data_IF_254284875446
#
_entry.id   IF_254284875446
#
_cell.length_a   1.000
_cell.length_b   1.000
_cell.length_c   1.000
_cell.angle_alpha   90.00
_cell.angle_beta   90.00
_cell.angle_gamma   90.00
#
_symmetry.space_group_name_H-M   'P 1'
#
loop_
_entity.id
_entity.type
_entity.pdbx_description
1 polymer ?
#
# COMPACT_ATOMS: atom_id res chain seq x y z
N UNK A 1 20.66 2.55 1.54
CA UNK A 1 19.58 2.65 0.83
C UNK A 1 18.13 3.45 1.13
N UNK A 2 17.24 3.12 0.11
CA UNK A 2 16.06 3.92 0.25
C UNK A 2 14.77 3.20 0.23
N UNK A 3 13.86 3.23 1.22
CA UNK A 3 12.60 2.69 0.70
C UNK A 3 11.61 3.48 0.77
N UNK A 4 10.88 3.54 -0.23
CA UNK A 4 9.51 4.35 -0.67
C UNK A 4 8.28 3.55 -0.34
N UNK A 5 7.75 4.29 0.71
CA UNK A 5 6.76 3.50 1.47
C UNK A 5 5.37 3.72 0.61
N UNK A 6 4.77 3.07 0.91
CA UNK A 6 3.09 3.32 0.42
C UNK A 6 1.93 2.66 1.29
N UNK A 7 1.63 3.98 1.79
CA UNK A 7 0.72 3.64 2.86
C UNK A 7 -1.22 2.68 2.10
N UNK A 8 -1.81 2.46 3.77
CA UNK A 8 -2.98 1.91 3.57
C UNK A 8 -4.47 2.64 2.97
N UNK A 9 -5.34 2.00 2.50
CA UNK A 9 -6.62 3.04 2.35
C UNK A 9 -6.99 3.63 3.51
N UNK A 10 -7.36 4.77 4.06
CA UNK A 10 -7.46 5.89 5.38
C UNK A 10 -6.88 5.73 5.71
N UNK A 11 -4.99 5.61 5.56
CA UNK A 11 -4.23 6.34 5.70
C UNK A 11 -3.67 7.39 5.25
N UNK A 12 -2.38 7.83 5.51
CA UNK A 12 -1.77 8.88 5.00
C UNK A 12 -0.09 8.75 5.00
N UNK A 13 0.81 9.70 4.29
CA UNK A 13 2.59 9.48 4.32
C UNK A 13 3.03 9.21 5.53
N UNK A 14 2.26 9.78 6.76
CA UNK A 14 2.92 9.98 7.77
C UNK A 14 3.19 8.75 8.94
N UNK A 15 2.18 7.24 8.28
CA UNK A 15 1.97 6.27 8.69
C UNK A 15 3.29 5.34 8.25
N UNK A 16 4.27 6.14 7.72
CA UNK A 16 5.52 5.66 7.18
C UNK A 16 6.71 5.51 9.05
N UNK A 17 6.35 6.44 9.95
CA UNK A 17 7.01 7.12 11.17
C UNK A 17 6.76 5.63 11.59
N UNK A 18 6.11 4.74 11.92
CA UNK A 18 5.74 3.56 12.86
C UNK A 18 6.82 2.55 12.25
N UNK A 19 7.62 2.65 10.65
CA UNK A 19 8.50 1.78 10.48
C UNK A 19 9.37 2.54 10.53
N UNK A 20 9.65 3.61 9.69
CA UNK A 20 10.63 4.49 10.08
C UNK A 20 11.75 4.55 11.35
N UNK A 21 11.50 4.79 11.61
CA UNK A 21 12.34 4.67 13.15
C UNK A 21 13.43 3.23 13.26
N UNK A 22 12.50 1.98 12.98
CA UNK A 22 13.29 0.91 13.06
C UNK A 22 14.29 0.78 11.88
N UNK A 23 13.95 1.42 10.17
CA UNK A 23 14.64 1.70 9.16
C UNK A 23 15.94 2.46 9.44
N UNK A 24 15.60 3.40 9.81
CA UNK A 24 16.59 4.68 10.01
C UNK A 24 17.41 4.43 11.25
N UNK A 25 17.18 3.38 11.94
CA UNK A 25 18.27 2.70 13.25
C UNK A 25 19.12 1.51 12.55
N UNK A 26 18.89 1.37 10.95
CA UNK A 26 20.05 0.59 9.97
C UNK A 26 20.55 2.02 8.91
N UNK A 27 20.32 3.24 9.30
CA UNK A 27 20.64 3.59 7.94
C UNK A 27 19.86 4.14 6.62
N UNK A 28 18.88 3.48 7.13
CA UNK A 28 18.14 3.26 5.62
C UNK A 28 17.26 4.51 5.69
N UNK A 29 16.93 5.46 4.54
CA UNK A 29 16.16 6.52 4.34
C UNK A 29 14.94 5.97 3.84
N UNK A 30 13.86 6.64 4.76
CA UNK A 30 12.44 6.42 3.85
C UNK A 30 12.08 7.73 3.59
N UNK A 31 10.74 7.33 2.02
CA UNK A 31 10.10 8.04 1.66
C UNK A 31 9.11 7.96 1.66
N UNK A 32 7.81 8.81 1.73
CA UNK A 32 6.66 8.36 1.31
C UNK A 32 5.61 9.86 0.57
N UNK A 33 4.88 9.95 -0.37
CA UNK A 33 3.58 9.95 -0.29
C UNK A 33 2.27 10.21 -0.09
N UNK A 34 1.57 10.90 -0.57
CA UNK A 34 0.05 10.69 0.18
C UNK A 34 -0.54 10.22 -1.30
N UNK A 35 -1.38 8.81 -1.10
CA UNK A 35 -2.00 8.33 -2.71
C UNK A 35 -3.27 9.48 -3.02
N UNK A 36 -3.45 9.29 -4.16
CA UNK A 36 -4.50 10.43 -4.87
C UNK A 36 -5.98 10.03 -3.43
N UNK A 37 -6.21 11.38 -2.91
CA UNK A 37 -7.47 12.11 -2.47
C UNK A 37 -7.17 11.58 -1.06
N UNK A 38 -5.64 11.24 -0.53
CA UNK A 38 -5.59 10.55 0.99
C UNK A 38 -5.18 12.21 1.20
N UNK A 39 -4.17 12.35 2.84
CA UNK A 39 -3.49 13.31 3.24
C UNK A 39 -3.35 13.48 4.77
N UNK A 40 -2.78 14.20 5.34
CA UNK A 40 -2.83 14.21 6.69
C UNK A 40 -4.11 14.83 7.33
N UNK A 41 -4.99 14.22 8.28
CA UNK A 41 -6.23 14.74 8.56
C UNK A 41 -6.29 16.33 9.42
N UNK A 42 -6.83 17.13 10.03
CA UNK A 42 -6.51 18.58 10.38
C UNK A 42 -7.02 17.99 11.86
N UNK A 43 -7.08 17.24 12.30
CA UNK A 43 -7.49 16.99 13.40
C UNK A 43 -6.58 15.21 14.07
N UNK A 44 -5.86 15.04 12.46
CA UNK A 44 -4.32 14.44 13.45
C UNK A 44 -3.32 14.98 14.43
N UNK A 45 -3.01 13.67 15.31
CA UNK A 45 -1.77 14.32 16.28
C UNK A 45 -0.82 14.77 15.31
N UNK A 46 -0.10 14.80 14.16
CA UNK A 46 0.58 14.83 13.11
C UNK A 46 0.26 16.40 12.40
N UNK A 47 -0.86 17.03 12.80
CA UNK A 47 -1.72 17.91 11.94
C UNK A 47 -0.38 18.93 12.22
N UNK A 48 -0.47 19.56 13.35
CA UNK A 48 0.54 20.46 13.57
C UNK A 48 1.86 20.83 13.09
N UNK A 49 2.26 19.91 12.38
CA UNK A 49 3.60 19.34 12.18
C UNK A 49 3.61 19.56 11.12
N UNK A 50 2.84 18.36 10.51
CA UNK A 50 3.05 17.58 8.70
C UNK A 50 1.71 18.10 7.78
N UNK A 51 0.80 18.43 8.35
CA UNK A 51 -0.19 19.15 7.83
C UNK A 51 -0.15 20.27 6.69
N UNK A 52 0.09 20.22 5.35
CA UNK A 52 0.47 21.41 4.96
C UNK A 52 -0.32 22.64 5.01
N UNK A 53 -1.66 22.71 5.23
CA UNK A 53 -2.61 23.75 5.17
C UNK A 53 -2.54 23.95 6.73
N UNK A 54 -2.08 23.22 7.84
CA UNK A 54 -2.59 23.71 9.60
C UNK A 54 -1.01 23.26 10.06
N UNK A 55 0.14 23.67 9.68
CA UNK A 55 1.51 23.53 10.05
C UNK A 55 1.52 24.84 11.09
N UNK A 56 1.47 24.40 12.12
CA UNK A 56 2.45 25.59 13.35
C UNK A 56 3.72 25.70 13.17
N UNK A 57 4.68 24.46 12.84
CA UNK A 57 5.76 24.23 12.66
C UNK A 57 6.34 24.74 11.85
N UNK A 58 5.98 24.31 10.52
CA UNK A 58 6.62 24.70 9.20
C UNK A 58 5.77 25.38 7.95
N UNK A 59 6.46 26.55 7.85
CA UNK A 59 5.36 27.50 6.89
C UNK A 59 5.42 26.87 5.31
N UNK A 60 4.54 26.03 5.01
CA UNK A 60 4.75 25.93 3.70
C UNK A 60 4.71 26.44 2.55
N UNK A 61 3.71 27.79 3.13
CA UNK A 61 3.37 28.54 1.97
C UNK A 61 5.19 29.69 1.06
N UNK A 62 6.05 29.27 2.48
CA UNK A 62 7.04 29.92 2.05
C UNK A 62 7.77 29.10 0.62
N UNK A 63 7.46 27.64 0.51
CA UNK A 63 8.14 26.34 -0.05
C UNK A 63 6.74 26.09 -1.14
N UNK A 64 5.93 26.82 -1.28
CA UNK A 64 4.85 25.76 -2.44
C UNK A 64 3.99 27.17 -3.04
N UNK A 65 4.24 28.37 -2.72
CA UNK A 65 3.46 29.64 -2.37
C UNK A 65 1.65 29.07 -1.55
N UNK A 66 1.09 30.49 -1.85
CA UNK A 66 -0.70 30.05 -1.67
C UNK A 66 -1.30 28.82 -1.68
N UNK A 67 -1.30 28.31 -2.76
CA UNK A 67 -2.16 27.67 -3.35
C UNK A 67 -1.63 26.15 -3.15
N UNK A 68 -1.52 26.18 -1.88
CA UNK A 68 -1.17 24.23 -1.83
C UNK A 68 -2.18 24.08 -1.12
N UNK A 69 -2.59 22.67 -1.24
CA UNK A 69 -3.49 21.51 -0.11
C UNK A 69 -2.99 20.32 0.23
N UNK A 70 -3.56 19.96 1.31
CA UNK A 70 -3.33 18.34 1.46
C UNK A 70 -4.35 17.86 0.24
N UNK A 71 -3.56 16.59 0.22
CA UNK A 71 -3.74 15.95 -1.59
C UNK A 71 -5.52 15.10 -1.20
N UNK A 72 -6.31 15.42 0.05
CA UNK A 72 -7.66 14.61 0.03
C UNK A 72 -8.38 16.47 -0.36
N UNK A 73 -8.01 17.20 -0.41
CA UNK A 73 -8.80 18.46 -1.43
C UNK A 73 -9.71 19.21 -0.46
N UNK A 74 -9.60 18.65 1.25
CA UNK A 74 -10.79 19.13 1.62
C UNK A 74 -11.88 18.82 0.70
N UNK A 75 -12.45 17.70 0.27
CA UNK A 75 -13.59 17.62 -0.51
C UNK A 75 -14.90 17.54 0.14
N UNK A 76 -15.68 18.91 -0.61
CA UNK A 76 -16.75 20.01 0.20
C UNK A 76 -17.78 18.94 -0.05
N UNK A 77 -18.67 19.01 0.67
CA UNK A 77 -19.71 18.85 1.33
C UNK A 77 -20.73 19.26 0.61
N UNK A 78 -21.66 18.76 -0.28
CA UNK A 78 -22.56 19.46 -1.64
C UNK A 78 -23.65 20.44 -1.28
N UNK A 79 -24.30 20.44 0.12
CA UNK A 79 -25.10 21.32 0.53
C UNK A 79 -24.30 22.72 0.87
N UNK A 80 -23.29 22.93 2.03
CA UNK A 80 -22.97 23.70 2.55
C UNK A 80 -21.55 24.36 2.31
N UNK A 81 -20.99 23.97 1.16
CA UNK A 81 -19.80 24.29 0.94
C UNK A 81 -18.62 23.88 1.69
N UNK A 82 -18.83 23.77 2.67
CA UNK A 82 -17.75 23.17 3.48
C UNK A 82 -16.61 22.33 3.47
N UNK A 83 -15.41 22.07 3.90
CA UNK A 83 -14.50 21.29 3.25
C UNK A 83 -14.93 20.16 4.52
N UNK A 84 -15.51 18.98 3.70
CA UNK A 84 -16.00 17.62 4.29
C UNK A 84 -15.11 16.65 4.13
N UNK A 85 -14.13 16.24 4.92
CA UNK A 85 -12.89 14.91 4.55
C UNK A 85 -14.44 13.86 4.46
N UNK A 86 -14.71 12.51 3.80
CA UNK A 86 -14.95 11.56 3.40
C UNK A 86 -15.10 10.33 4.33
N UNK A 87 -15.88 10.48 4.94
CA UNK A 87 -16.14 8.85 5.61
C UNK A 87 -17.12 8.22 4.89
N UNK A 88 -16.66 7.02 4.77
CA UNK A 88 -18.18 6.34 4.38
C UNK A 88 -19.00 5.66 5.70
N UNK A 89 -18.73 6.25 6.77
CA UNK A 89 -19.92 5.95 7.52
C UNK A 89 -21.02 7.28 8.09
N UNK A 90 -20.14 8.25 7.78
CA UNK A 90 -20.70 9.55 7.95
C UNK A 90 -20.40 10.06 6.74
N UNK A 91 -20.81 10.85 6.04
CA UNK A 91 -20.78 12.20 5.21
C UNK A 91 -20.37 13.10 5.21
N UNK A 92 -20.77 13.08 6.50
CA UNK A 92 -20.55 14.83 7.78
C UNK A 92 -19.39 14.66 8.68
N UNK A 93 -18.66 13.56 8.36
CA UNK A 93 -17.55 13.62 9.43
C UNK A 93 -16.21 13.41 8.96
N UNK A 94 -15.39 14.35 9.45
CA UNK A 94 -14.25 15.10 9.30
C UNK A 94 -12.76 14.51 9.51
N UNK A 95 -12.68 13.19 8.87
CA UNK A 95 -11.60 12.03 9.30
C UNK A 95 -10.98 11.46 8.00
N UNK A 96 -11.70 11.96 7.20
CA UNK A 96 -12.21 11.21 5.45
C UNK A 96 -10.49 10.96 4.25
N UNK A 97 -9.22 11.13 5.24
CA UNK A 97 -8.39 10.65 4.04
C UNK A 97 -8.41 9.33 3.82
N UNK A 98 -8.80 9.38 2.48
CA UNK A 98 -8.85 8.54 1.40
C UNK A 98 -10.04 8.07 1.16
N UNK A 99 -10.97 8.13 1.57
CA UNK A 99 -12.59 7.59 1.77
C UNK A 99 -13.33 7.84 0.59
N UNK A 100 -12.68 8.43 -0.44
CA UNK A 100 -13.27 8.61 -2.30
C UNK A 100 -12.30 8.20 -2.86
N UNK A 101 -11.08 7.31 -2.16
CA UNK A 101 -10.00 6.62 -3.60
C UNK A 101 -10.88 5.37 -3.79
N UNK A 102 -12.27 4.70 -2.93
CA UNK A 102 -12.88 3.77 -3.56
C UNK A 102 -14.44 4.56 -3.43
N UNK A 103 -15.22 4.88 -4.93
CA UNK A 103 -16.03 5.24 -5.22
C UNK A 103 -16.32 4.37 -5.61
N UNK A 104 -17.85 3.68 -5.41
CA UNK A 104 -18.83 3.02 -5.66
C UNK A 104 -19.62 3.71 -6.93
N UNK A 105 -20.10 4.89 -6.85
CA UNK A 105 -21.02 5.44 -7.63
C UNK A 105 -20.13 5.96 -8.96
N UNK A 106 -18.95 6.07 -8.95
CA UNK A 106 -18.20 6.12 -10.04
C UNK A 106 -16.77 5.13 -10.10
N UNK A 107 -17.06 3.92 -10.41
CA UNK A 107 -15.80 3.08 -10.56
C UNK A 107 -14.48 3.66 -11.58
N UNK A 108 -15.44 4.71 -12.54
CA UNK A 108 -14.22 5.31 -13.15
C UNK A 108 -12.94 5.70 -12.33
N UNK A 109 -13.83 6.72 -11.31
CA UNK A 109 -12.55 7.50 -10.25
C UNK A 109 -11.69 6.34 -9.70
N UNK A 110 -12.77 5.32 -9.25
CA UNK A 110 -11.39 4.32 -8.41
C UNK A 110 -10.24 3.68 -8.99
N UNK A 111 -10.66 3.31 -10.50
CA UNK A 111 -9.21 3.00 -11.22
C UNK A 111 -8.67 3.80 -11.62
N UNK A 112 -9.46 5.23 -12.09
CA UNK A 112 -8.01 6.60 -12.26
C UNK A 112 -7.26 6.36 -10.77
N UNK A 113 -8.05 6.67 -9.65
CA UNK A 113 -6.82 6.65 -8.32
C UNK A 113 -6.04 5.63 -8.24
N UNK A 114 -6.34 4.49 -8.62
CA UNK A 114 -5.49 3.37 -8.60
C UNK A 114 -4.39 3.55 -9.85
N UNK A 115 -4.23 3.97 -11.11
CA UNK A 115 -3.41 4.54 -11.87
C UNK A 115 -2.62 5.58 -12.10
N UNK A 116 -3.12 6.37 -11.34
CA UNK A 116 -2.69 7.76 -10.56
C UNK A 116 -1.29 7.65 -9.25
N UNK A 117 -2.35 6.65 -8.38
CA UNK A 117 -1.36 6.09 -7.64
C UNK A 117 0.03 5.48 -8.11
N UNK A 118 0.31 4.74 -8.86
CA UNK A 118 1.57 4.53 -10.02
C UNK A 118 1.86 5.03 -10.37
N UNK A 119 1.49 6.37 -11.23
CA UNK A 119 2.14 7.35 -11.78
C UNK A 119 2.77 8.29 -10.48
N UNK A 120 2.08 8.32 -9.69
CA UNK A 120 2.85 9.45 -8.50
C UNK A 120 3.79 9.11 -7.84
N UNK A 121 3.60 7.42 -7.79
CA UNK A 121 5.48 6.43 -7.50
C UNK A 121 6.54 6.15 -8.15
N UNK A 122 5.95 6.87 -9.78
CA UNK A 122 7.17 6.53 -11.41
C UNK A 122 7.56 8.21 -10.52
N UNK A 123 7.00 8.99 -10.45
CA UNK A 123 7.43 10.41 -10.33
C UNK A 123 8.33 10.43 -9.31
N UNK A 124 7.63 10.24 -8.02
CA UNK A 124 8.23 9.92 -6.86
C UNK A 124 9.83 9.48 -7.30
N UNK A 125 9.73 8.05 -7.66
CA UNK A 125 11.28 7.22 -7.96
C UNK A 125 12.32 8.52 -9.04
N UNK A 126 11.72 8.84 -9.79
CA UNK A 126 12.41 9.93 -10.40
C UNK A 126 12.80 11.11 -10.28
N UNK A 127 12.46 11.13 -8.80
CA UNK A 127 12.81 12.88 -8.47
C UNK A 127 13.73 12.03 -6.64
N UNK A 128 14.18 11.08 -6.58
CA UNK A 128 15.06 10.36 -5.55
C UNK A 128 16.14 10.87 -5.49
N UNK A 129 16.82 10.75 -6.69
CA UNK A 129 18.36 11.62 -6.86
C UNK A 129 18.21 13.53 -6.54
N UNK A 130 17.14 14.06 -7.07
CA UNK A 130 17.01 15.10 -6.79
C UNK A 130 16.84 15.86 -5.14
N UNK A 131 16.04 14.75 -4.95
CA UNK A 131 15.98 14.93 -3.41
C UNK A 131 17.22 14.65 -2.69
N UNK A 132 17.96 13.46 -3.25
CA UNK A 132 19.26 13.41 -2.44
C UNK A 132 19.81 14.87 -2.75
N UNK A 133 19.99 15.28 -3.68
CA UNK A 133 20.75 16.54 -3.54
C UNK A 133 20.37 17.99 -3.10
N UNK A 134 19.14 17.89 -2.68
CA UNK A 134 18.70 18.75 -1.96
C UNK A 134 19.70 19.36 -0.34
N UNK A 135 19.90 18.13 -0.22
CA UNK A 135 20.61 17.83 1.35
C UNK A 135 19.92 18.19 2.52
N UNK A 136 18.71 18.24 2.41
CA UNK A 136 17.53 18.79 3.21
C UNK A 136 18.00 18.07 4.48
N UNK A 137 18.40 17.16 4.66
CA UNK A 137 18.39 16.40 5.97
C UNK A 137 19.72 16.23 6.92
N UNK A 138 20.76 15.77 6.35
CA UNK A 138 21.70 15.38 7.00
C UNK A 138 23.20 15.14 6.54
N UNK A 139 23.79 15.69 5.76
CA UNK A 139 24.82 15.29 5.00
C UNK A 139 25.33 13.98 4.12
N UNK A 140 23.98 13.41 4.48
CA UNK A 140 23.88 12.06 3.48
C UNK A 140 23.09 12.02 2.36
N UNK A 141 23.73 11.46 1.07
CA UNK A 141 23.40 11.06 -0.49
C UNK A 141 22.31 9.93 0.04
N UNK A 142 20.99 9.94 -0.98
CA UNK A 142 20.30 8.69 -1.16
C UNK A 142 21.13 7.46 -2.21
N UNK A 143 21.08 6.09 -1.75
CA UNK A 143 21.46 5.08 -2.65
C UNK A 143 20.57 4.68 -3.37
N UNK A 144 20.34 5.58 -4.27
CA UNK A 144 19.19 5.16 -5.24
C UNK A 144 19.51 4.47 -6.58
N UNK A 145 20.25 3.78 -6.28
CA UNK A 145 20.86 2.44 -7.07
C UNK A 145 20.22 1.41 -5.66
N UNK A 146 19.64 1.54 -4.76
CA UNK A 146 19.14 0.48 -4.03
C UNK A 146 17.92 0.55 -3.43
N UNK A 147 17.05 0.93 -3.91
CA UNK A 147 15.26 1.32 -3.55
C UNK A 147 15.05 -0.08 -3.20
N UNK A 148 13.97 0.16 -2.51
CA UNK A 148 13.05 -1.13 -2.36
C UNK A 148 11.61 -0.26 -2.14
N UNK A 149 10.76 -0.66 -2.49
CA UNK A 149 9.18 -0.54 -2.48
C UNK A 149 8.54 -1.60 -1.04
N UNK A 150 8.01 -0.69 0.09
CA UNK A 150 7.12 -1.44 0.92
C UNK A 150 5.81 -1.08 1.28
N UNK A 151 4.82 -1.96 0.86
CA UNK A 151 3.27 -1.40 0.89
C UNK A 151 2.78 -1.89 1.51
N UNK A 152 1.82 -1.29 2.20
CA UNK A 152 0.91 -1.69 3.05
C UNK A 152 -0.41 -1.83 2.99
N UNK A 153 -1.23 -3.08 3.03
CA UNK A 153 -2.78 -2.69 2.74
C UNK A 153 -3.15 -2.60 0.50
N UNK A 154 -3.74 -1.36 0.81
CA UNK A 154 -3.66 -0.65 -0.23
C UNK A 154 -2.48 -0.06 -0.92
N UNK A 155 -1.48 0.44 -0.19
CA UNK A 155 -0.17 0.32 -0.68
C UNK A 155 0.34 -0.45 -0.82
N UNK A 156 0.44 -2.05 -0.52
CA UNK A 156 0.47 -3.26 -1.28
C UNK A 156 0.41 -3.73 -2.79
N UNK A 157 -1.31 -3.54 -2.61
CA UNK A 157 -1.89 -3.11 -3.95
C UNK A 157 -1.23 -2.35 -5.13
N UNK A 158 -1.06 -1.33 -4.99
CA UNK A 158 -0.47 -0.10 -5.72
C UNK A 158 0.92 -0.64 -5.93
N UNK A 159 2.03 -0.76 -4.72
CA UNK A 159 3.29 -1.14 -5.05
C UNK A 159 3.65 -2.40 -6.08
N UNK A 160 2.94 -3.63 -5.64
CA UNK A 160 2.93 -4.11 -6.67
C UNK A 160 2.80 -4.03 -8.18
N UNK A 161 1.72 -3.04 -8.51
CA UNK A 161 1.34 -2.84 -9.82
C UNK A 161 2.66 -1.71 -10.20
N UNK A 162 3.10 -0.86 -9.43
CA UNK A 162 3.73 -0.28 -9.57
C UNK A 162 5.29 -0.70 -9.52
N UNK A 163 5.63 -1.60 -8.86
CA UNK A 163 7.06 -2.28 -8.95
C UNK A 163 7.61 -2.79 -10.75
N UNK A 164 6.08 -3.65 -10.96
CA UNK A 164 6.01 -4.35 -12.16
C UNK A 164 5.80 -3.24 -13.05
N UNK A 165 5.27 -1.91 -13.13
CA UNK A 165 5.52 -0.96 -14.20
C UNK A 165 6.67 -0.23 -14.17
N UNK A 166 7.15 0.20 -13.50
CA UNK A 166 8.77 0.32 -13.31
C UNK A 166 9.79 -0.19 -13.78
N UNK A 167 9.91 -1.46 -13.59
CA UNK A 167 10.78 -2.47 -14.10
C UNK A 167 10.46 -2.67 -15.91
N UNK A 168 9.56 -2.83 -16.05
CA UNK A 168 8.61 -2.55 -17.40
C UNK A 168 9.12 -1.75 -18.69
N UNK A 169 9.12 -0.77 -17.99
CA UNK A 169 9.89 0.72 -18.42
C UNK A 169 11.11 0.88 -18.48
N UNK A 170 11.64 0.74 -17.57
CA UNK A 170 13.47 0.14 -17.49
C UNK A 170 13.55 -0.69 -18.75
N UNK A 171 12.85 -1.70 -18.53
CA UNK A 171 13.35 -2.98 -19.26
C UNK A 171 12.95 -2.37 -21.04
N UNK A 172 12.06 -1.89 -21.39
CA UNK A 172 11.80 -1.77 -22.79
C UNK A 172 12.57 -0.24 -23.01
N UNK A 173 13.34 0.30 -22.61
CA UNK A 173 14.41 1.50 -22.73
C UNK A 173 13.08 2.92 -23.64
N UNK A 174 11.85 2.77 -22.75
CA UNK A 174 11.10 3.71 -23.17
C UNK A 174 11.23 5.01 -22.31
N UNK A 175 11.28 5.98 -23.31
CA UNK A 175 11.45 7.75 -22.92
C UNK A 175 11.93 8.09 -21.84
N UNK A 176 10.95 7.96 -20.93
CA UNK A 176 10.97 8.22 -19.27
C UNK A 176 11.70 7.07 -18.41
N UNK A 177 12.46 6.17 -19.02
CA UNK A 177 12.66 4.95 -18.44
C UNK A 177 14.31 5.26 -17.43
N UNK A 178 14.94 5.86 -18.64
CA UNK A 178 15.98 6.54 -18.01
C UNK A 178 16.27 7.20 -16.78
N UNK A 179 15.01 7.90 -16.16
CA UNK A 179 15.11 8.70 -15.33
C UNK A 179 14.52 7.77 -13.90
N UNK A 180 13.81 6.92 -14.67
CA UNK A 180 13.44 5.83 -13.28
C UNK A 180 14.81 4.73 -12.58
N UNK A 181 14.41 4.79 -11.31
CA UNK A 181 15.62 4.26 -10.49
C UNK A 181 14.71 2.38 -10.66
N UNK A 182 16.09 1.38 -10.69
CA UNK A 182 15.76 0.21 -10.41
C UNK A 182 14.97 -0.06 -9.27
N UNK A 183 13.88 -0.78 -9.07
CA UNK A 183 13.52 -1.30 -7.93
C UNK A 183 13.90 -2.69 -7.64
N UNK A 184 14.79 -2.90 -6.51
CA UNK A 184 15.67 -3.67 -5.48
C UNK A 184 14.88 -5.00 -4.74
N UNK A 185 13.77 -4.72 -4.84
CA UNK A 185 12.80 -5.25 -3.65
C UNK A 185 11.51 -4.69 -3.27
N UNK A 186 10.36 -5.43 -3.24
CA UNK A 186 9.05 -5.38 -2.77
C UNK A 186 8.60 -5.82 -2.22
N UNK A 187 8.07 -5.38 -0.38
CA UNK A 187 7.14 -6.17 0.29
C UNK A 187 6.11 -5.81 0.50
N UNK A 188 5.42 -6.65 0.09
CA UNK A 188 3.92 -6.76 -0.22
C UNK A 188 3.04 -7.03 1.17
N UNK A 189 2.82 -6.13 2.17
CA UNK A 189 2.27 -6.69 3.33
C UNK A 189 0.95 -6.70 3.49
N UNK A 190 -0.06 -7.33 4.27
CA UNK A 190 -1.47 -7.75 3.94
C UNK A 190 -2.14 -7.26 2.87
N UNK A 191 -1.82 -6.86 1.59
CA UNK A 191 -2.21 -6.96 0.15
C UNK A 191 -2.99 -8.40 -0.57
N UNK A 192 -3.53 -7.46 -1.45
CA UNK A 192 -3.85 -8.97 -2.37
C UNK A 192 -3.90 -8.76 -3.74
N UNK A 193 -5.23 -9.43 -4.69
CA UNK A 193 -5.32 -9.50 -5.81
C UNK A 193 -7.25 -9.60 -6.27
N UNK A 194 -7.41 -9.02 -6.85
CA UNK A 194 -9.05 -9.13 -7.33
C UNK A 194 -10.04 -7.54 -6.03
N UNK A 195 -9.17 -6.68 -6.36
CA UNK A 195 -9.89 -5.35 -5.24
C UNK A 195 -11.77 -5.40 -4.78
N UNK A 196 -12.12 -5.49 -5.81
CA UNK A 196 -13.52 -5.82 -6.01
C UNK A 196 -14.10 -6.94 -4.84
N UNK A 197 -13.30 -8.53 -5.02
CA UNK A 197 -13.69 -9.71 -4.45
C UNK A 197 -13.30 -8.93 -3.08
N UNK A 198 -12.01 -8.44 -2.70
CA UNK A 198 -11.66 -8.42 -1.48
C UNK A 198 -12.67 -7.24 -0.95
N UNK A 199 -13.06 -5.83 -1.34
CA UNK A 199 -13.97 -5.43 -0.62
C UNK A 199 -15.31 -6.09 -0.36
N UNK A 200 -15.90 -6.74 -1.75
CA UNK A 200 -17.04 -7.85 -1.48
C UNK A 200 -16.98 -8.68 -0.28
N UNK A 201 -16.20 -9.65 -0.09
CA UNK A 201 -15.81 -10.23 1.03
C UNK A 201 -14.98 -10.35 2.22
N UNK A 202 -14.41 -8.91 2.50
CA UNK A 202 -14.07 -8.21 3.52
C UNK A 202 -15.09 -8.27 4.49
N UNK A 203 -14.97 -8.83 6.02
CA UNK A 203 -15.29 -8.40 7.18
C UNK A 203 -15.65 -6.95 7.61
N UNK A 204 -14.73 -6.12 7.38
CA UNK A 204 -14.78 -4.93 7.71
C UNK A 204 -15.28 -3.92 6.60
N UNK A 205 -15.32 -4.11 5.00
CA UNK A 205 -15.85 -3.37 4.20
C UNK A 205 -16.97 -3.89 3.67
N UNK A 206 -17.19 -5.45 3.33
CA UNK A 206 -18.87 -5.65 2.96
C UNK A 206 -20.00 -5.29 3.60
N UNK A 207 -20.16 -5.29 4.95
CA UNK A 207 -21.44 -4.85 5.56
C UNK A 207 -21.43 -3.63 4.65
N UNK A 208 -21.05 -2.61 4.72
CA UNK A 208 -21.45 -1.15 4.49
C UNK A 208 -21.68 -1.35 3.00
N UNK A 209 -20.49 -2.13 2.16
CA UNK A 209 -20.62 -1.76 0.52
C UNK A 209 -22.15 -2.71 0.73
N UNK A 210 -22.53 -3.75 0.78
CA UNK A 210 -23.26 -4.49 0.25
C UNK A 210 -24.83 -3.44 1.10
N UNK A 211 -25.08 -3.01 1.92
CA UNK A 211 -25.86 -2.31 2.35
C UNK A 211 -26.23 -0.29 1.33
N UNK A 212 -25.03 -0.26 1.25
CA UNK A 212 -25.10 0.60 0.43
C UNK A 212 -25.83 0.50 -1.32
N UNK A 213 -25.27 -0.81 -1.77
CA UNK A 213 -25.83 -1.18 -2.93
C UNK A 213 -27.61 -1.56 -2.97
N UNK A 214 -27.36 -2.12 -1.63
CA UNK A 214 -29.17 -2.80 -1.96
C UNK A 214 -29.89 -1.37 -1.44
N UNK A 215 -29.11 -0.50 -0.89
CA UNK A 215 -30.07 1.07 -0.53
C UNK A 215 -30.23 1.52 -2.03
N UNK A 216 -29.59 1.33 -3.37
CA UNK A 216 -30.03 1.48 -4.57
C UNK A 216 -30.76 0.51 -5.41
N UNK A 217 -30.99 -0.74 -5.00
CA UNK A 217 -31.66 -2.13 -5.43
C UNK A 217 -30.60 -2.88 -5.81
N UNK A 218 -29.35 -2.63 -6.09
CA UNK A 218 -28.34 -4.08 -6.05
C UNK A 218 -28.36 -5.03 -4.71
N UNK A 219 -29.18 -6.05 -4.67
CA UNK A 219 -29.78 -6.60 -3.60
C UNK A 219 -28.10 -8.24 -4.17
N UNK A 220 -27.53 -8.48 -2.83
CA UNK A 220 -26.75 -9.69 -2.63
C UNK A 220 -27.62 -10.96 -3.13
N UNK A 221 -26.95 -12.13 -3.58
CA UNK A 221 -27.54 -12.79 -4.22
C UNK A 221 -28.88 -13.33 -5.72
N UNK A 222 -28.32 -11.32 -6.29
CA UNK A 222 -28.90 -11.46 -7.73
C UNK A 222 -28.49 -10.83 -8.46
N UNK A 223 -28.78 -11.10 -10.00
CA UNK A 223 -28.04 -11.12 -11.06
C UNK A 223 -27.78 -9.95 -11.32
N UNK A 224 -28.45 -8.87 -11.01
CA UNK A 224 -28.09 -7.46 -11.00
C UNK A 224 -26.90 -6.97 -9.75
N UNK A 225 -26.79 -7.66 -8.55
CA UNK A 225 -25.24 -7.84 -8.07
C UNK A 225 -24.29 -8.60 -8.29
N UNK A 226 -24.50 -9.37 -9.77
CA UNK A 226 -23.00 -10.44 -10.24
C UNK A 226 -22.93 -9.40 -11.08
N UNK A 227 -23.63 -8.33 -12.18
CA UNK A 227 -23.30 -7.68 -13.20
C UNK A 227 -22.59 -6.33 -12.43
N UNK A 228 -23.19 -5.89 -11.16
CA UNK A 228 -22.19 -5.05 -10.55
C UNK A 228 -20.79 -5.83 -10.30
N UNK A 229 -20.46 -6.48 -8.96
CA UNK A 229 -19.39 -7.36 -9.65
C UNK A 229 -17.93 -7.26 -9.94
N UNK A 230 -19.03 -7.82 -11.69
CA UNK A 230 -18.13 -8.02 -12.75
C UNK A 230 -17.78 -6.59 -13.47
N UNK A 231 -18.58 -5.35 -13.74
CA UNK A 231 -18.40 -4.54 -14.18
C UNK A 231 -17.15 -3.48 -13.23
N UNK A 232 -17.42 -3.81 -12.03
CA UNK A 232 -16.71 -3.09 -10.99
C UNK A 232 -15.02 -3.29 -11.44
N UNK A 233 -15.04 -5.12 -11.52
CA UNK A 233 -13.99 -5.63 -11.72
C UNK A 233 -12.81 -4.98 -12.33
N UNK A 234 -13.63 -5.57 -13.79
CA UNK A 234 -13.68 -4.58 -15.43
C UNK A 234 -13.28 -3.81 -15.26
N UNK A 235 -13.96 -2.66 -14.81
CA UNK A 235 -13.45 -1.16 -14.93
C UNK A 235 -12.29 -1.31 -13.75
N UNK A 236 -12.04 -1.89 -12.71
CA UNK A 236 -10.54 -1.19 -11.80
C UNK A 236 -9.78 -2.03 -12.28
N UNK A 237 -9.66 -3.06 -13.39
CA UNK A 237 -8.45 -4.08 -13.77
C UNK A 237 -7.25 -3.64 -14.11
N UNK A 238 -7.51 -2.70 -14.95
CA UNK A 238 -5.90 -1.93 -14.86
C UNK A 238 -5.10 -1.10 -14.16
N UNK A 239 -5.64 -1.17 -12.82
CA UNK A 239 -4.75 -0.70 -11.80
C UNK A 239 -4.94 -2.06 -10.69
N UNK A 240 -5.45 -3.20 -10.90
CA UNK A 240 -5.34 -4.06 -9.82
C UNK A 240 -4.35 -5.15 -10.33
N UNK A 241 -3.95 -5.24 -9.06
CA UNK A 241 -2.27 -6.57 -9.33
C UNK A 241 -2.67 -7.81 -9.59
N UNK A 242 -3.78 -8.29 -9.70
CA UNK A 242 -4.38 -10.08 -10.34
C UNK A 242 -4.04 -9.53 -12.02
N UNK A 243 -3.78 -8.61 -13.02
CA UNK A 243 -3.21 -8.62 -14.67
C UNK A 243 -1.89 -8.10 -14.55
N UNK A 244 -1.04 -8.37 -12.91
CA UNK A 244 0.55 -7.65 -13.23
C UNK A 244 1.23 -8.75 -12.30
N UNK A 245 0.62 -9.58 -11.38
CA UNK A 245 1.37 -10.34 -10.77
C UNK A 245 2.04 -11.65 -11.40
N UNK A 246 1.26 -12.00 -12.38
CA UNK A 246 2.15 -13.19 -12.98
C UNK A 246 3.64 -12.42 -13.85
N UNK A 247 3.33 -11.34 -13.97
CA UNK A 247 4.38 -10.58 -14.85
C UNK A 247 5.46 -10.00 -13.75
N UNK A 248 5.35 -9.31 -12.26
CA UNK A 248 6.01 -9.14 -11.18
C UNK A 248 6.67 -10.53 -10.91
N UNK A 249 6.23 -11.51 -10.59
CA UNK A 249 7.14 -12.93 -10.79
C UNK A 249 7.93 -13.07 -11.47
N UNK A 250 8.27 -12.49 -12.80
CA UNK A 250 8.75 -13.38 -13.65
C UNK A 250 9.94 -11.68 -13.94
N UNK A 251 9.57 -10.67 -13.48
CA UNK A 251 11.28 -10.03 -14.02
C UNK A 251 12.06 -9.97 -12.74
N UNK A 252 11.70 -10.53 -12.12
CA UNK A 252 13.50 -10.86 -11.09
C UNK A 252 13.84 -9.73 -9.95
N UNK A 253 12.68 -9.23 -9.81
CA UNK A 253 12.41 -8.34 -8.67
C UNK A 253 12.51 -9.31 -7.40
N UNK A 254 12.77 -9.43 -6.29
CA UNK A 254 13.05 -9.85 -5.44
C UNK A 254 11.06 -9.62 -4.39
N UNK A 255 10.47 -10.35 -4.26
CA UNK A 255 9.50 -10.06 -3.49
C UNK A 255 9.00 -10.46 -2.13
N UNK A 256 9.19 -9.73 -1.34
CA UNK A 256 8.07 -10.64 -0.23
C UNK A 256 6.58 -10.32 0.16
N UNK A 257 5.74 -11.13 -0.16
CA UNK A 257 4.61 -11.06 0.91
C UNK A 257 4.35 -11.34 2.25
N UNK A 258 4.03 -10.49 2.88
CA UNK A 258 3.78 -10.40 4.43
C UNK A 258 1.63 -11.01 4.22
N UNK A 259 1.60 -11.71 4.74
CA UNK A 259 0.05 -12.63 5.16
C UNK A 259 -0.12 -12.18 6.83
N UNK A 260 -1.53 -11.95 7.25
CA UNK A 260 -1.66 -12.12 8.76
C UNK A 260 -2.90 -13.34 8.32
N UNK A 261 -2.86 -14.26 9.27
CA UNK A 261 -3.85 -15.40 8.82
C UNK A 261 -5.55 -14.14 10.06
N UNK A 262 -6.45 -14.97 9.03
CA UNK A 262 -7.58 -14.53 9.46
C UNK A 262 -8.13 -12.87 9.70
N UNK A 263 -7.12 -12.08 8.22
CA UNK A 263 -7.14 -10.66 8.38
C UNK A 263 -8.69 -10.13 7.95
N UNK A 264 -9.01 -9.24 8.45
CA UNK A 264 -9.97 -8.84 8.45
C UNK A 264 -10.82 -7.81 7.42
N UNK A 265 -9.79 -7.15 6.94
CA UNK A 265 -9.74 -5.82 5.98
C UNK A 265 -9.49 -6.73 4.26
N UNK A 266 -8.31 -6.79 4.19
CA UNK A 266 -7.99 -8.12 3.00
C UNK A 266 -8.03 -9.66 3.11
N UNK A 267 -9.37 -9.89 2.96
CA UNK A 267 -9.63 -11.48 2.68
C UNK A 267 -7.73 -12.30 2.25
N UNK A 268 -7.57 -13.04 3.27
CA UNK A 268 -6.56 -14.33 2.52
C UNK A 268 -6.20 -14.89 1.52
N UNK A 269 -7.68 -15.43 1.45
CA UNK A 269 -7.63 -16.00 0.47
C UNK A 269 -9.62 -17.41 0.57
N UNK A 270 -10.23 -17.73 -1.00
CA UNK A 270 -11.23 -18.36 -0.48
C UNK A 270 -11.01 -18.91 -1.89
N UNK A 271 -11.41 -20.79 -1.72
CA UNK A 271 -11.01 -21.77 -2.87
C UNK A 271 -12.33 -21.12 -4.15
N UNK A 272 -13.82 -20.72 -3.76
CA UNK A 272 -14.70 -20.21 -4.74
C UNK A 272 -13.99 -18.97 -5.57
N UNK A 273 -12.67 -18.54 -5.12
CA UNK A 273 -12.50 -17.31 -5.36
C UNK A 273 -11.10 -17.14 -5.96
N UNK A 274 -10.58 -18.05 -6.90
CA UNK A 274 -9.08 -18.13 -6.54
C UNK A 274 -8.26 -17.57 -6.98
N UNK A 275 -8.23 -16.25 -7.41
CA UNK A 275 -7.38 -14.58 -7.92
C UNK A 275 -8.11 -13.77 -7.02
N UNK A 276 -8.76 -14.30 -5.39
CA UNK A 276 -8.94 -12.85 -4.53
C UNK A 276 -7.92 -13.28 -3.46
N UNK A 277 -7.34 -12.19 -3.05
CA UNK A 277 -6.69 -11.91 -1.45
C UNK A 277 -5.09 -12.31 -1.72
N UNK A 278 -4.80 -12.38 -1.00
CA UNK A 278 -3.39 -12.59 -0.11
C UNK A 278 -2.58 -13.56 -0.94
N UNK A 279 -3.13 -15.32 -0.71
CA UNK A 279 -2.87 -15.99 -1.60
C UNK A 279 -2.83 -15.86 -2.69
N UNK A 280 -3.72 -15.34 -3.04
CA UNK A 280 -3.89 -15.59 -5.06
C UNK A 280 -3.28 -14.36 -4.97
N UNK A 281 -2.45 -13.36 -4.57
CA UNK A 281 -1.21 -12.69 -4.82
C UNK A 281 0.19 -13.84 -5.25
N UNK A 282 0.00 -14.03 -3.76
CA UNK A 282 1.58 -15.44 -3.95
C UNK A 282 1.26 -16.66 -5.16
N UNK A 283 0.30 -16.89 -5.00
CA UNK A 283 0.35 -18.01 -6.06
C UNK A 283 0.38 -17.79 -7.38
N UNK A 284 0.07 -15.90 -7.82
CA UNK A 284 0.35 -15.47 -8.89
C UNK A 284 1.48 -15.31 -9.52
N UNK A 285 2.53 -14.70 -8.43
CA UNK A 285 3.57 -14.10 -8.36
C UNK A 285 4.71 -15.33 -8.65
N UNK A 286 4.33 -17.05 -8.00
CA UNK A 286 5.06 -18.05 -7.79
C UNK A 286 5.52 -17.98 -6.79
N UNK A 287 4.97 -17.18 -5.70
CA UNK A 287 5.94 -17.12 -4.64
C UNK A 287 6.13 -18.50 -3.78
N UNK A 288 6.94 -18.98 -2.91
CA UNK A 288 7.20 -20.01 -2.14
C UNK A 288 6.70 -19.15 -0.58
N UNK A 289 6.08 -19.96 0.08
CA UNK A 289 5.84 -20.31 1.33
C UNK A 289 7.03 -20.44 2.41
N UNK A 290 7.47 -19.55 3.19
CA UNK A 290 8.86 -19.89 4.05
C UNK A 290 7.79 -19.83 5.47
N UNK A 291 8.99 -20.76 6.05
CA UNK A 291 8.63 -21.24 7.48
C UNK A 291 10.03 -20.11 8.46
N UNK A 292 9.95 -20.05 9.84
CA UNK A 292 11.13 -19.22 10.41
C UNK A 292 12.46 -20.01 10.17
N UNK A 293 13.77 -19.26 9.78
CA UNK A 293 14.63 -19.42 9.44
C UNK A 293 15.24 -18.43 8.32
N UNK A 294 16.37 -18.14 7.81
CA UNK A 294 16.84 -17.68 6.89
C UNK A 294 16.19 -17.77 5.35
N UNK A 295 15.35 -16.93 4.66
CA UNK A 295 14.89 -17.57 3.74
C UNK A 295 16.19 -16.62 2.45
N UNK A 296 16.10 -17.36 1.03
CA UNK A 296 16.57 -16.80 0.11
C UNK A 296 15.63 -16.48 -1.12
N UNK A 297 15.14 -15.23 -1.75
CA UNK A 297 13.60 -14.89 -2.49
C UNK A 297 14.45 -14.26 -3.30
N UNK A 298 15.84 -13.95 -4.04
CA UNK A 298 16.26 -13.29 -5.30
C UNK A 298 15.82 -14.32 -6.54
N UNK A 299 15.81 -15.37 -6.38
CA UNK A 299 15.13 -16.48 -7.61
C UNK A 299 13.68 -17.05 -7.20
N UNK A 300 12.70 -16.78 -6.50
CA UNK A 300 11.97 -17.19 -6.07
C UNK A 300 10.76 -16.07 -4.83
N UNK A 301 9.82 -15.33 -4.90
CA UNK A 301 9.33 -14.98 -4.50
C UNK A 301 8.52 -15.09 -3.48
N UNK A 302 9.07 -14.75 -1.95
CA UNK A 302 9.10 -15.10 -0.63
C UNK A 302 7.60 -15.08 -0.10
N UNK A 303 6.78 -15.40 0.71
CA UNK A 303 5.36 -15.85 1.41
C UNK A 303 5.82 -16.08 2.59
N UNK A 304 5.07 -15.26 3.61
CA UNK A 304 5.03 -15.62 5.22
C UNK A 304 4.12 -15.46 5.50
N UNK A 305 3.29 -16.27 6.25
CA UNK A 305 2.11 -16.29 7.40
C UNK A 305 2.80 -16.02 8.50
N UNK A 306 1.76 -14.97 9.07
CA UNK A 306 1.99 -14.77 10.62
C UNK A 306 0.24 -15.40 11.22
N UNK A 307 0.40 -16.34 12.20
CA UNK A 307 0.08 -16.90 12.76
C UNK A 307 -1.00 -16.18 13.68
N UNK A 308 -0.92 -15.16 13.81
CA UNK A 308 -1.40 -13.50 14.94
C UNK A 308 -0.55 -12.26 14.71
N UNK A 309 -1.60 -11.78 15.13
CA UNK A 309 -1.95 -9.82 14.79
C UNK A 309 -3.08 -9.99 14.29
N UNK A 310 -3.13 -8.72 13.22
CA UNK A 310 -4.04 -8.25 12.91
C UNK A 310 -3.82 -7.56 11.49
N UNK A 311 -4.24 -6.71 10.79
CA UNK A 311 -4.16 -6.18 9.49
C UNK A 311 -3.65 -5.51 9.45
N UNK A 312 -3.31 -4.38 10.65
CA UNK A 312 -2.23 -3.12 11.11
C UNK A 312 -0.60 -3.70 11.33
N UNK A 313 -0.86 -5.02 11.82
CA UNK A 313 0.77 -5.54 12.38
C UNK A 313 1.82 -4.80 11.94
N UNK A 314 1.91 -4.82 10.49
CA UNK A 314 3.27 -3.96 9.88
C UNK A 314 3.73 -2.83 10.95
N UNK A 315 2.69 -2.08 10.85
CA UNK A 315 2.76 -0.73 11.57
C UNK A 315 2.43 -0.31 13.13
N UNK A 316 1.82 -1.49 14.02
CA UNK A 316 1.10 -0.93 14.98
C UNK A 316 0.90 -2.45 15.80
N UNK A 317 0.93 -2.66 17.29
CA UNK A 317 0.71 -3.90 17.48
C UNK A 317 -0.82 -4.29 17.45
N UNK A 318 -1.21 -5.06 16.29
CA UNK A 318 -2.50 -5.66 16.02
C UNK A 318 -3.19 -6.52 16.41
N UNK A 319 -4.19 -7.03 16.79
CA UNK A 319 -4.56 -7.94 17.42
C UNK A 319 -3.96 -8.67 18.96
N UNK A 320 -3.66 -7.66 19.33
CA UNK A 320 -2.61 -7.90 21.06
C UNK A 320 -1.49 -8.39 20.77
N UNK A 321 -0.88 -8.57 19.56
CA UNK A 321 0.65 -9.61 19.59
C UNK A 321 1.66 -8.43 18.90
N UNK A 322 2.24 -7.73 20.08
CA UNK A 322 3.12 -6.63 19.51
C UNK A 322 4.80 -7.32 19.33
N UNK A 323 4.75 -8.57 19.40
CA UNK A 323 5.98 -9.46 18.76
C UNK A 323 5.58 -10.05 17.14
N UNK A 324 4.94 -9.53 16.77
CA UNK A 324 4.00 -9.61 15.52
C UNK A 324 4.72 -8.54 14.40
N UNK A 325 4.24 -7.46 15.19
CA UNK A 325 4.65 -5.97 14.63
C UNK A 325 6.55 -6.44 14.85
N UNK A 326 6.89 -6.65 15.56
CA UNK A 326 8.52 -6.52 15.46
C UNK A 326 8.96 -7.49 15.01
N UNK A 327 8.28 -9.13 14.55
CA UNK A 327 8.45 -9.80 13.49
C UNK A 327 8.77 -8.94 11.97
N UNK A 328 7.32 -8.71 11.84
CA UNK A 328 6.83 -8.09 10.20
C UNK A 328 8.16 -6.95 9.97
N UNK A 329 8.11 -6.18 10.92
CA UNK A 329 9.26 -5.01 10.48
C UNK A 329 10.88 -5.68 10.80
N UNK A 330 11.19 -6.61 11.45
CA UNK A 330 12.39 -7.31 11.03
C UNK A 330 12.63 -8.11 9.88
N UNK A 331 11.83 -8.74 9.25
CA UNK A 331 11.33 -9.33 7.92
C UNK A 331 11.98 -8.21 6.82
N UNK A 332 11.03 -6.99 7.45
CA UNK A 332 11.51 -5.70 6.15
C UNK A 332 13.03 -5.32 6.25
N UNK A 333 13.65 -5.06 7.43
CA UNK A 333 14.74 -4.57 7.47
C UNK A 333 15.70 -5.71 6.85
N UNK A 334 15.56 -6.82 7.58
CA UNK A 334 16.04 -7.92 6.36
C UNK A 334 16.68 -8.21 5.30
N UNK A 335 15.40 -7.55 4.51
CA UNK A 335 14.80 -7.47 3.14
C UNK A 335 15.62 -6.50 2.41
N UNK A 336 15.66 -5.37 3.04
CA UNK A 336 15.95 -4.06 2.84
C UNK A 336 17.54 -4.15 2.89
N UNK A 337 17.92 -4.49 3.72
CA UNK A 337 19.26 -4.35 4.35
C UNK A 337 20.37 -5.56 2.84
N UNK A 338 19.68 -6.36 3.12
CA UNK A 338 19.87 -7.57 1.71
C UNK A 338 20.05 -7.16 -0.09
N UNK A 339 19.18 -6.07 0.03
CA UNK A 339 18.83 -5.69 -1.42
C UNK A 339 17.54 -6.58 -1.63
N UNK A 340 16.65 -7.26 -0.76
CA UNK A 340 15.95 -7.88 -1.09
C UNK A 340 16.55 -9.34 -1.45
N UNK A 341 17.43 -10.05 -1.16
CA UNK A 341 18.38 -11.11 -1.25
C UNK A 341 17.69 -12.38 -0.23
N UNK A 342 17.55 -11.74 0.68
CA UNK A 342 17.31 -12.86 1.69
C UNK A 342 16.29 -11.74 2.72
N UNK A 343 15.14 -12.32 3.56
CA UNK A 343 14.41 -12.63 4.71
C UNK A 343 15.14 -13.27 6.03
N UNK A 344 15.09 -12.49 7.04
CA UNK A 344 15.33 -13.70 8.41
C UNK A 344 13.75 -13.37 8.99
N UNK A 345 13.34 -14.95 9.34
CA UNK A 345 12.13 -15.01 9.35
C UNK A 345 11.89 -15.99 10.93
N UNK A 346 10.90 -15.53 11.83
CA UNK A 346 10.95 -15.78 13.48
C UNK A 346 11.49 -15.16 13.94
N UNK A 347 12.60 -14.24 13.89
CA UNK A 347 13.39 -13.66 14.52
C UNK A 347 12.93 -12.96 15.82
N UNK A 348 12.31 -12.59 15.83
CA UNK A 348 11.31 -12.54 17.08
C UNK A 348 10.21 -12.80 17.27
N UNK A 349 9.21 -13.11 16.67
CA UNK A 349 8.16 -13.94 16.98
C UNK A 349 8.51 -15.78 16.39
N UNK A 350 9.10 -16.47 16.78
CA UNK A 350 9.72 -17.97 15.98
C UNK A 350 8.14 -18.33 15.96
N UNK A 351 6.87 -18.70 17.12
CA UNK A 351 5.99 -19.15 17.63
C UNK A 351 4.80 -18.73 16.68
N UNK A 352 4.89 -17.39 16.43
CA UNK A 352 4.11 -16.98 15.23
C UNK A 352 3.79 -16.57 13.75
N UNK A 353 4.65 -17.44 12.94
CA UNK A 353 4.94 -17.75 11.80
C UNK A 353 4.31 -19.51 11.43
N UNK A 354 3.59 -19.18 10.91
CA UNK A 354 3.60 -21.00 10.39
C UNK A 354 4.49 -21.06 9.39
N UNK A 355 4.86 -22.45 9.95
CA UNK A 355 5.70 -23.17 9.28
C UNK A 355 5.38 -23.27 7.63
N UNK A 356 6.77 -23.70 6.97
CA UNK A 356 6.60 -23.99 5.89
C UNK A 356 5.84 -25.21 5.35
N UNK A 357 4.90 -25.49 4.08
CA UNK A 357 4.31 -27.24 4.14
C UNK A 357 5.95 -28.09 3.97
#
# INVERSE_FOLDING_TARGET
>A
PVVMYVHGITSDRTSVMALGHTLASKCVATVAIDLPVHGVPANSNFAAALNVENSALIDFSALYGEDFHERHFNVVQGATGNPALMNFDNPTAQDGSGAWFINLANLGNTRDNLRQSVMDLMNLNASLQAISDLDIATNGTLDTDNVTVVGASLGAIVGSVFTTVNQIAIGNDMSFGSNLNPIKGLVASVGGTQLTQILNNSPTFAPRIQAGLAANGVNVGTSNYERFLYAAQSTVASGDPVNFAETLGTLGVPVLIQQVNGDAVVPNGDPALPLMGTEALASLTGATQFGPGAANVTSTPGYVKMTAGGHGSLLTPSGGAPQVTAEMQAQVVSFVLSSGAQVGIGTQAPGDVEAAP
#
